data_IF_319909239783
#
_entry.id   IF_319909239783
#
_cell.length_a   1.000
_cell.length_b   1.000
_cell.length_c   1.000
_cell.angle_alpha   90.00
_cell.angle_beta   90.00
_cell.angle_gamma   90.00
#
_symmetry.space_group_name_H-M   'P 1'
#
loop_
_entity.id
_entity.type
_entity.pdbx_description
1 polymer ?
#
# COMPACT_ATOMS: atom_id res chain seq x y z
N UNK A 1 -3.71 2.75 -8.46
CA UNK A 1 -3.61 2.19 -7.59
C UNK A 1 -2.10 1.54 -8.30
N UNK A 2 -1.17 2.30 -7.18
CA UNK A 2 0.33 2.01 -7.60
C UNK A 2 1.01 1.09 -6.94
N UNK A 3 0.27 0.82 -5.54
CA UNK A 3 1.51 -0.47 -5.06
C UNK A 3 2.57 0.24 -4.37
N UNK A 4 3.50 -0.99 -4.39
CA UNK A 4 5.26 -1.00 -3.69
C UNK A 4 5.02 -0.88 -2.31
N UNK A 5 5.88 0.35 -2.33
CA UNK A 5 6.44 0.53 -0.53
C UNK A 5 4.79 1.37 0.04
N UNK A 6 4.22 2.25 -1.10
CA UNK A 6 3.15 2.37 -0.62
C UNK A 6 1.90 1.91 -0.10
N UNK A 7 0.75 1.94 0.09
CA UNK A 7 -0.06 1.61 0.59
C UNK A 7 -1.18 1.02 -0.88
N UNK A 8 -2.40 1.64 -1.22
CA UNK A 8 -2.63 1.47 -2.89
C UNK A 8 -2.57 2.72 -3.68
N UNK A 9 -3.05 4.02 -3.04
CA UNK A 9 -2.91 5.30 -3.98
C UNK A 9 -1.65 6.59 -3.24
N UNK A 10 -2.01 6.09 -1.82
CA UNK A 10 -1.14 6.97 -1.18
C UNK A 10 0.35 6.23 -0.92
N UNK A 11 1.45 6.99 -1.85
CA UNK A 11 3.17 6.64 -1.92
C UNK A 11 3.44 6.86 -1.07
N UNK A 12 4.98 6.02 -0.94
CA UNK A 12 5.85 6.31 0.25
C UNK A 12 6.86 6.90 -0.49
N UNK A 13 7.64 7.72 -0.33
CA UNK A 13 8.75 8.85 -0.48
C UNK A 13 9.72 8.09 -0.63
N UNK A 14 10.20 6.66 0.04
CA UNK A 14 11.20 5.57 -0.14
C UNK A 14 11.05 5.03 -1.68
N UNK A 15 12.25 5.20 -2.21
CA UNK A 15 12.45 3.95 -3.63
C UNK A 15 12.01 2.97 -3.11
N UNK A 16 12.05 1.75 -3.94
CA UNK A 16 12.56 0.61 -4.23
C UNK A 16 13.70 0.24 -4.57
N UNK A 17 14.48 -0.57 -3.71
CA UNK A 17 15.90 -1.41 -3.93
C UNK A 17 16.44 -1.43 -5.64
N UNK A 18 17.11 -0.82 -5.74
CA UNK A 18 18.08 -0.75 -6.64
C UNK A 18 17.83 -2.70 -7.20
N UNK A 19 17.69 -2.58 -8.37
CA UNK A 19 17.88 -3.95 -9.48
C UNK A 19 16.62 -4.89 -9.21
N UNK A 20 16.00 -4.32 -8.30
CA UNK A 20 14.13 -5.19 -8.12
C UNK A 20 13.61 -4.67 -9.09
N UNK A 21 12.15 -5.17 -9.20
CA UNK A 21 11.39 -4.76 -10.48
C UNK A 21 10.31 -5.51 -9.30
N UNK A 22 8.97 -4.84 -9.21
CA UNK A 22 7.90 -4.89 -8.50
C UNK A 22 6.74 -4.95 -9.63
N UNK A 23 6.36 -6.07 -9.79
CA UNK A 23 4.89 -6.24 -10.33
C UNK A 23 3.81 -6.00 -8.98
N UNK A 24 2.75 -5.04 -9.52
CA UNK A 24 1.73 -5.40 -8.68
C UNK A 24 0.12 -4.99 -9.05
N UNK A 25 -0.50 -5.75 -9.07
CA UNK A 25 -2.13 -6.62 -10.06
C UNK A 25 -2.91 -5.96 -9.56
N UNK A 26 -4.26 -5.64 -9.25
CA UNK A 26 -5.15 -5.47 -8.45
C UNK A 26 -6.36 -5.13 -9.40
N UNK A 27 -7.59 -6.39 -8.88
CA UNK A 27 -8.67 -5.78 -9.20
C UNK A 27 -9.43 -5.60 -8.35
N UNK A 28 -10.44 -4.64 -9.00
CA UNK A 28 -11.12 -3.41 -8.47
C UNK A 28 -12.59 -4.61 -8.83
N UNK A 29 -13.76 -4.39 -7.72
CA UNK A 29 -15.50 -4.90 -8.39
C UNK A 29 -15.96 -4.35 -6.97
N UNK A 30 -17.33 -4.37 -8.00
CA UNK A 30 -18.64 -3.90 -6.97
C UNK A 30 -19.58 -4.11 -7.17
N UNK A 31 -20.91 -4.77 -6.48
CA UNK A 31 -22.25 -5.34 -6.40
C UNK A 31 -22.97 -4.81 -6.08
N UNK A 32 -24.31 -4.41 -6.98
CA UNK A 32 -25.32 -3.80 -6.32
C UNK A 32 -26.66 -4.50 -7.13
N UNK A 33 -27.38 -4.74 -5.94
CA UNK A 33 -28.57 -5.32 -6.41
C UNK A 33 -29.51 -4.30 -5.91
N UNK A 34 -30.28 -3.45 -6.53
CA UNK A 34 -31.79 -2.77 -5.49
C UNK A 34 -32.51 -3.38 -5.09
N UNK A 35 -33.60 -3.13 -4.29
CA UNK A 35 -34.36 -3.52 -3.95
C UNK A 35 -35.70 -3.51 -5.09
N UNK A 36 -36.29 -4.75 -5.58
CA UNK A 36 -37.02 -4.81 -6.99
C UNK A 36 -36.16 -5.29 -8.20
N UNK A 37 -35.16 -4.73 -8.45
CA UNK A 37 -34.59 -5.30 -9.48
C UNK A 37 -33.96 -6.64 -9.47
N UNK A 38 -34.04 -7.07 -10.82
CA UNK A 38 -34.16 -8.52 -11.13
C UNK A 38 -32.67 -8.76 -11.66
N UNK A 39 -32.02 -7.17 -12.09
CA UNK A 39 -30.57 -7.76 -12.35
C UNK A 39 -29.51 -6.85 -11.50
N UNK A 40 -28.55 -7.17 -11.63
CA UNK A 40 -27.15 -7.20 -10.89
C UNK A 40 -26.27 -6.30 -10.98
N UNK A 41 -26.01 -5.22 -11.03
CA UNK A 41 -25.44 -4.11 -11.39
C UNK A 41 -24.03 -4.56 -10.58
N UNK A 42 -22.71 -4.56 -11.69
CA UNK A 42 -21.85 -4.78 -11.38
C UNK A 42 -20.46 -3.84 -12.08
N UNK A 43 -19.47 -3.37 -11.75
CA UNK A 43 -17.85 -2.90 -12.61
C UNK A 43 -16.88 -4.15 -12.11
N UNK A 44 -16.26 -4.00 -13.17
CA UNK A 44 -14.97 -4.24 -12.81
C UNK A 44 -14.28 -3.55 -13.22
N UNK A 45 -12.24 -3.38 -12.52
CA UNK A 45 -11.19 -2.61 -12.98
C UNK A 45 -9.86 -3.47 -12.62
N UNK A 46 -9.00 -3.63 -13.67
CA UNK A 46 -8.02 -4.43 -13.63
C UNK A 46 -6.86 -3.26 -13.59
N UNK A 47 -5.90 -3.06 -12.75
CA UNK A 47 -4.78 -2.36 -12.83
C UNK A 47 -3.46 -2.86 -12.37
N UNK A 48 -2.26 -2.75 -13.38
CA UNK A 48 -1.17 -3.32 -13.15
C UNK A 48 -0.06 -1.87 -12.65
N UNK A 49 0.76 -2.10 -11.69
CA UNK A 49 1.68 -1.17 -12.17
C UNK A 49 3.22 -2.02 -11.93
N UNK A 50 3.76 -1.51 -12.58
CA UNK A 50 5.39 -2.08 -12.88
C UNK A 50 6.37 -1.03 -12.31
N UNK A 51 7.03 -1.46 -11.66
CA UNK A 51 7.89 -0.56 -10.92
C UNK A 51 9.66 -0.86 -10.80
N UNK A 52 10.05 -0.32 -11.35
CA UNK A 52 11.84 -0.44 -11.76
C UNK A 52 12.71 0.22 -10.57
N UNK A 53 13.86 -0.20 -9.74
CA UNK A 53 14.02 0.48 -8.63
C UNK A 53 15.92 0.70 -9.81
N UNK A 54 16.57 1.55 -10.26
CA UNK A 54 17.46 2.00 -10.74
C UNK A 54 18.47 2.58 -9.47
N UNK A 55 18.59 3.49 -9.03
CA UNK A 55 19.09 3.88 -8.28
C UNK A 55 18.50 3.81 -6.58
N UNK A 56 19.13 4.55 -5.56
CA UNK A 56 18.95 4.14 -3.65
C UNK A 56 18.33 5.25 -3.95
N UNK A 57 17.89 6.15 -4.64
CA UNK A 57 17.05 7.43 -5.00
C UNK A 57 16.12 7.66 -5.67
N UNK A 58 16.15 6.54 -6.77
CA UNK A 58 15.27 6.45 -8.04
C UNK A 58 14.68 5.39 -8.39
N UNK A 59 13.23 5.80 -8.78
CA UNK A 59 13.57 4.60 -9.35
C UNK A 59 11.67 4.79 -10.98
N UNK A 60 11.77 4.18 -11.94
CA UNK A 60 10.98 4.61 -12.67
C UNK A 60 9.84 3.34 -12.61
N UNK A 61 8.59 4.08 -13.40
CA UNK A 61 7.39 2.89 -13.29
C UNK A 61 6.38 3.07 -14.71
N UNK A 62 5.54 2.30 -14.57
CA UNK A 62 4.28 2.46 -15.89
C UNK A 62 3.38 1.66 -15.09
N UNK A 63 2.38 2.54 -14.83
CA UNK A 63 1.02 2.43 -14.36
C UNK A 63 0.09 2.11 -15.63
N UNK A 64 -0.79 0.97 -16.10
CA UNK A 64 -1.66 0.31 -16.77
C UNK A 64 -2.84 0.09 -15.79
N UNK A 65 -3.70 0.55 -16.90
CA UNK A 65 -5.11 -0.51 -16.73
C UNK A 65 -6.25 -0.88 -17.88
N UNK A 66 -5.59 -2.81 -18.14
CA UNK A 66 -5.57 -2.95 -19.45
C UNK A 66 -6.69 -3.49 -19.42
N UNK A 67 -8.09 -3.16 -18.11
CA UNK A 67 -9.41 -3.26 -18.16
C UNK A 67 -9.90 -1.87 -17.19
N UNK A 68 -11.19 -1.72 -17.63
CA UNK A 68 -12.21 -1.01 -17.05
C UNK A 68 -13.64 -0.81 -17.80
N UNK A 69 -14.59 -1.50 -17.15
CA UNK A 69 -15.79 -1.43 -17.48
C UNK A 69 -16.31 -0.13 -18.43
N UNK A 70 -16.77 0.09 -19.58
CA UNK A 70 -17.12 1.57 -19.75
C UNK A 70 -18.61 1.43 -19.94
N UNK A 71 -19.58 0.64 -19.13
CA UNK A 71 -21.02 0.95 -18.73
C UNK A 71 -21.72 0.45 -20.05
N UNK A 72 -21.18 0.81 -21.79
CA UNK A 72 -21.74 1.08 -22.71
C UNK A 72 -21.90 -0.95 -23.27
N UNK A 73 -20.58 -1.33 -23.28
CA UNK A 73 -20.07 -2.55 -23.92
C UNK A 73 -19.89 -3.77 -22.85
N UNK A 74 -20.07 -4.84 -23.61
CA UNK A 74 -20.28 -5.98 -22.41
C UNK A 74 -18.49 -6.79 -22.22
N UNK A 75 -17.97 -5.79 -22.74
CA UNK A 75 -16.26 -5.82 -22.56
C UNK A 75 -16.18 -4.24 -22.16
N UNK A 76 -15.40 -4.25 -21.68
CA UNK A 76 -14.75 -2.72 -20.82
C UNK A 76 -13.20 -2.11 -21.61
N UNK A 77 -13.26 -0.97 -22.00
CA UNK A 77 -12.01 -0.54 -22.58
C UNK A 77 -10.83 -0.68 -21.65
N UNK A 78 -9.18 -0.90 -22.22
CA UNK A 78 -8.42 -0.04 -21.01
C UNK A 78 -8.51 1.40 -20.95
N UNK A 79 -7.96 1.39 -20.18
CA UNK A 79 -8.09 3.03 -19.39
C UNK A 79 -6.55 3.64 -19.67
N UNK A 80 -6.57 5.00 -19.00
CA UNK A 80 -5.54 5.49 -19.28
C UNK A 80 -4.35 4.69 -19.06
N UNK A 81 -2.76 5.19 -19.35
CA UNK A 81 -1.31 4.58 -18.93
C UNK A 81 -0.65 5.72 -18.76
N UNK A 82 -0.07 5.70 -17.05
CA UNK A 82 0.97 6.69 -16.83
C UNK A 82 2.42 5.94 -16.74
N UNK A 83 3.72 6.61 -17.22
CA UNK A 83 4.82 6.66 -17.31
C UNK A 83 5.39 7.67 -16.02
N UNK A 84 6.08 7.27 -15.44
CA UNK A 84 6.75 8.16 -14.42
C UNK A 84 7.94 7.77 -14.33
N UNK A 85 8.81 8.69 -13.13
CA UNK A 85 9.88 8.26 -12.13
C UNK A 85 9.41 8.80 -10.54
N UNK A 86 10.12 8.59 -9.98
CA UNK A 86 9.87 8.75 -8.56
C UNK A 86 11.26 8.72 -7.70
N UNK A 87 11.42 10.19 -7.32
CA UNK A 87 12.87 10.62 -6.45
C UNK A 87 12.69 10.64 -4.93
N UNK A 88 13.53 9.78 -4.59
CA UNK A 88 13.74 10.17 -3.01
C UNK A 88 15.00 10.71 -2.65
N UNK A 89 14.45 12.34 -2.03
CA UNK A 89 15.78 13.23 -1.41
C UNK A 89 16.46 12.85 -0.66
N UNK A 90 17.80 12.96 -1.04
CA UNK A 90 18.75 12.44 0.29
C UNK A 90 19.21 13.34 1.72
N UNK A 91 18.38 14.48 1.45
CA UNK A 91 18.05 14.91 3.27
C UNK A 91 17.10 14.08 4.22
N UNK A 92 16.48 12.91 3.80
CA UNK A 92 15.59 12.19 4.74
C UNK A 92 16.77 11.67 5.74
N UNK A 93 16.25 11.24 7.03
CA UNK A 93 16.73 10.72 7.95
C UNK A 93 15.93 9.54 8.17
N UNK A 94 16.18 8.88 9.85
CA UNK A 94 15.64 7.26 9.63
C UNK A 94 14.04 7.52 9.59
N UNK A 95 13.32 8.71 10.54
CA UNK A 95 12.35 8.96 10.38
C UNK A 95 11.19 9.44 8.96
N UNK A 96 11.69 10.71 8.66
CA UNK A 96 10.94 11.89 8.06
C UNK A 96 11.71 11.30 6.25
N UNK A 97 11.19 10.83 6.11
CA UNK A 97 11.53 10.81 4.10
C UNK A 97 10.84 11.65 3.28
N UNK A 98 11.62 12.43 2.72
CA UNK A 98 10.71 13.33 1.30
C UNK A 98 11.20 12.95 -0.09
N UNK A 99 10.06 13.34 -1.32
CA UNK A 99 10.47 12.55 -1.97
C UNK A 99 9.29 13.52 -2.95
N UNK A 100 10.13 13.19 -4.45
CA UNK A 100 9.39 14.09 -5.54
C UNK A 100 8.55 12.65 -6.62
N UNK A 101 7.53 12.93 -7.32
CA UNK A 101 7.45 12.18 -8.33
C UNK A 101 6.42 12.87 -9.43
N UNK A 102 6.87 12.47 -10.75
CA UNK A 102 6.19 13.19 -11.64
C UNK A 102 6.24 11.91 -12.23
N UNK A 103 4.98 11.95 -13.20
CA UNK A 103 4.82 11.69 -14.47
C UNK A 103 3.57 12.05 -15.25
N UNK A 104 3.75 11.21 -16.97
CA UNK A 104 2.77 11.28 -17.93
C UNK A 104 1.91 10.39 -18.39
N UNK A 105 0.49 11.17 -18.17
CA UNK A 105 -0.82 10.36 -18.47
C UNK A 105 -0.67 10.26 -20.09
N UNK A 106 -0.91 8.83 -20.39
CA UNK A 106 -1.22 9.49 -22.34
C UNK A 106 -2.89 8.40 -22.16
N UNK A 107 -3.86 9.18 -22.86
CA UNK A 107 -5.28 8.95 -23.01
C UNK A 107 -5.28 7.93 -23.98
N UNK A 108 -4.54 6.48 -23.53
CA UNK A 108 -4.84 5.25 -23.98
C UNK A 108 -6.36 4.22 -24.03
N UNK A 109 -7.40 5.36 -23.02
CA UNK A 109 -8.36 4.96 -23.09
C UNK A 109 -9.34 5.77 -23.96
N UNK A 110 -10.27 4.87 -24.53
CA UNK A 110 -11.06 5.34 -25.45
C UNK A 110 -12.37 6.01 -24.95
N UNK A 111 -12.95 5.11 -23.75
CA UNK A 111 -13.81 5.41 -23.06
C UNK A 111 -13.87 5.18 -21.53
N UNK A 112 -14.41 6.23 -20.81
CA UNK A 112 -14.12 6.53 -19.50
C UNK A 112 -15.62 6.46 -19.01
N UNK A 113 -15.36 5.16 -17.64
CA UNK A 113 -17.34 5.23 -16.96
C UNK A 113 -17.74 5.98 -16.39
N UNK A 114 -16.99 6.90 -15.96
CA UNK A 114 -17.50 8.54 -14.52
C UNK A 114 -16.85 9.64 -15.05
N UNK A 115 -17.60 10.84 -15.25
CA UNK A 115 -17.24 12.06 -15.55
C UNK A 115 -16.09 12.38 -14.80
N UNK A 116 -16.09 12.28 -13.19
CA UNK A 116 -15.03 12.34 -12.39
C UNK A 116 -14.05 11.62 -11.86
N UNK A 117 -14.06 9.95 -11.87
CA UNK A 117 -13.67 8.79 -10.87
C UNK A 117 -12.87 7.89 -11.48
N UNK A 118 -11.49 8.15 -11.92
CA UNK A 118 -10.30 9.12 -12.56
C UNK A 118 -11.11 9.81 -13.71
N UNK A 119 -10.90 11.20 -13.41
CA UNK A 119 -11.17 11.97 -14.26
C UNK A 119 -10.01 11.79 -15.75
N UNK A 120 -10.31 11.99 -16.95
CA UNK A 120 -9.77 11.85 -18.26
C UNK A 120 -10.07 12.71 -18.48
N UNK A 121 -9.43 13.84 -19.43
CA UNK A 121 -9.99 14.96 -20.28
C UNK A 121 -9.54 14.27 -21.79
N UNK A 122 -9.47 13.07 -21.78
CA UNK A 122 -8.85 12.19 -23.40
C UNK A 122 -7.45 12.43 -24.12
N UNK A 123 -6.64 13.57 -23.14
CA UNK A 123 -5.23 13.73 -24.14
C UNK A 123 -4.32 13.39 -22.59
N UNK A 124 -3.03 14.15 -23.44
CA UNK A 124 -1.60 13.55 -22.87
C UNK A 124 -1.42 14.80 -21.63
N UNK A 125 -1.61 14.67 -20.18
CA UNK A 125 -1.24 15.56 -18.93
C UNK A 125 -0.10 14.84 -18.21
N UNK A 126 0.23 15.89 -17.82
CA UNK A 126 1.33 15.75 -17.08
C UNK A 126 1.38 16.16 -15.52
N UNK A 127 1.54 15.98 -14.52
CA UNK A 127 2.01 15.58 -13.57
C UNK A 127 2.39 15.87 -12.57
N UNK A 128 2.81 16.68 -11.29
CA UNK A 128 3.93 16.57 -10.32
C UNK A 128 3.42 16.25 -9.00
N UNK A 129 3.95 15.51 -7.83
CA UNK A 129 3.51 15.30 -6.05
C UNK A 129 5.02 15.22 -5.71
N UNK A 130 4.85 16.18 -4.33
CA UNK A 130 5.74 16.28 -3.51
C UNK A 130 5.02 14.50 -2.42
N UNK A 131 6.05 14.20 -2.06
CA UNK A 131 6.00 12.86 -1.07
C UNK A 131 6.11 12.86 0.78
N UNK A 132 5.90 12.75 1.50
CA UNK A 132 6.59 12.71 2.67
C UNK A 132 6.20 11.21 3.34
N UNK A 133 6.88 10.60 4.00
CA UNK A 133 6.42 9.40 4.55
C UNK A 133 7.31 9.42 5.77
N UNK A 134 6.67 9.82 6.85
CA UNK A 134 7.29 9.19 8.45
C UNK A 134 7.17 7.99 8.74
N UNK A 135 7.90 7.50 9.30
CA UNK A 135 8.15 5.89 9.91
C UNK A 135 8.84 6.20 11.30
N UNK A 136 8.10 5.77 11.78
CA UNK A 136 8.13 4.92 13.41
C UNK A 136 8.76 3.25 13.72
N UNK A 137 8.37 2.65 12.79
CA UNK A 137 9.06 1.53 12.74
C UNK A 137 10.11 0.77 13.24
N UNK A 138 11.04 1.74 12.83
CA UNK A 138 12.40 1.49 13.59
C UNK A 138 12.71 2.47 14.93
N UNK A 139 11.92 2.77 15.40
CA UNK A 139 11.98 3.80 16.44
C UNK A 139 11.34 3.84 17.91
N UNK A 140 9.90 3.19 17.62
CA UNK A 140 9.14 2.67 18.18
C UNK A 140 8.33 1.24 18.34
N UNK A 141 9.21 0.98 19.44
CA UNK A 141 8.67 -0.74 19.78
C UNK A 141 7.08 -0.94 19.90
N UNK A 142 6.84 -0.10 20.62
CA UNK A 142 5.17 -0.12 21.33
C UNK A 142 3.86 -0.39 20.63
N UNK A 143 4.21 0.76 19.07
CA UNK A 143 3.34 0.70 17.93
C UNK A 143 3.95 1.33 16.87
N UNK A 144 4.54 0.43 15.99
CA UNK A 144 5.52 0.36 15.26
C UNK A 144 4.32 1.21 13.85
N UNK A 145 4.36 2.58 13.38
CA UNK A 145 3.49 3.30 12.83
C UNK A 145 4.33 3.88 11.63
N UNK A 146 3.63 3.76 10.53
CA UNK A 146 4.12 4.23 8.86
C UNK A 146 3.22 5.44 8.25
N UNK A 147 3.48 6.22 8.68
CA UNK A 147 2.22 7.19 7.83
C UNK A 147 2.58 7.98 6.47
N UNK A 148 2.19 8.48 5.35
CA UNK A 148 2.36 8.67 3.76
C UNK A 148 1.42 10.21 3.76
N UNK A 149 1.93 10.97 2.91
CA UNK A 149 1.33 12.03 3.00
C UNK A 149 1.69 12.44 1.19
N UNK A 150 1.12 12.97 0.36
CA UNK A 150 1.40 13.38 -1.01
C UNK A 150 0.67 14.61 -1.43
N UNK A 151 1.06 15.06 -1.77
CA UNK A 151 0.18 16.52 -2.50
C UNK A 151 0.62 16.87 -3.72
N UNK A 152 -0.13 17.41 -4.75
CA UNK A 152 0.47 17.63 -6.35
C UNK A 152 -0.50 18.01 -6.79
N UNK A 153 -0.09 18.44 -8.30
CA UNK A 153 -0.73 19.16 -9.51
C UNK A 153 -0.67 18.37 -10.92
N UNK A 154 -2.26 17.67 -11.21
CA UNK A 154 -1.95 17.52 -12.45
C UNK A 154 -2.77 18.09 -13.73
N UNK A 155 -1.79 18.86 -14.52
CA UNK A 155 -2.31 19.42 -15.87
C UNK A 155 -3.03 18.46 -16.46
N UNK A 156 -4.27 18.46 -16.87
CA UNK A 156 -4.79 17.09 -18.02
C UNK A 156 -4.50 17.73 -18.88
N UNK A 157 -3.75 18.51 -19.20
CA UNK A 157 -3.61 19.28 -21.14
C UNK A 157 -2.42 19.70 -21.27
N UNK A 158 -1.36 19.19 -21.48
CA UNK A 158 0.09 19.59 -21.76
C UNK A 158 -0.06 20.12 -22.64
N UNK A 159 -1.22 20.96 -24.05
CA UNK A 159 -1.23 21.30 -24.69
C UNK A 159 -1.48 22.73 -25.07
N UNK A 160 -2.13 23.01 -23.48
CA UNK A 160 -2.87 24.41 -23.04
C UNK A 160 -2.03 25.02 -22.20
N UNK A 161 -2.49 26.82 -21.46
CA UNK A 161 -1.59 27.07 -20.95
C UNK A 161 -1.66 26.75 -19.33
N UNK A 162 -0.66 26.05 -19.08
CA UNK A 162 -0.16 25.33 -17.64
C UNK A 162 -0.81 26.19 -16.79
N UNK A 163 -1.90 26.02 -15.40
CA UNK A 163 -2.25 26.08 -14.76
C UNK A 163 -3.86 27.19 -14.99
N UNK A 164 -4.19 27.00 -16.21
CA UNK A 164 -5.48 27.76 -16.74
C UNK A 164 -6.26 27.01 -17.34
N UNK A 165 -6.78 25.68 -17.02
CA UNK A 165 -7.55 24.82 -17.40
C UNK A 165 -8.42 24.45 -16.33
N UNK A 166 -9.91 24.17 -16.47
CA UNK A 166 -10.65 23.86 -15.98
C UNK A 166 -10.66 22.65 -15.68
N UNK A 167 -10.40 21.86 -15.88
CA UNK A 167 -9.95 19.86 -16.30
C UNK A 167 -8.92 20.29 -14.94
N UNK A 168 -7.94 20.83 -14.83
CA UNK A 168 -6.66 20.54 -14.01
C UNK A 168 -6.90 20.36 -12.44
N UNK A 169 -6.63 19.09 -12.52
CA UNK A 169 -6.92 18.98 -10.50
C UNK A 169 -5.58 18.76 -9.14
N UNK A 170 -5.67 19.15 -8.45
CA UNK A 170 -4.93 19.02 -6.97
C UNK A 170 -5.40 17.46 -6.55
N UNK A 171 -3.85 16.60 -6.17
CA UNK A 171 -3.90 15.12 -6.14
C UNK A 171 -3.22 15.24 -4.62
N UNK A 172 -4.19 14.31 -3.48
CA UNK A 172 -4.17 14.72 -2.60
C UNK A 172 -4.06 13.05 -2.48
N UNK A 173 -3.10 12.90 -1.31
CA UNK A 173 -3.16 11.44 -0.58
C UNK A 173 -2.72 11.62 1.00
N UNK A 174 -3.99 10.79 1.80
CA UNK A 174 -3.22 10.85 3.03
C UNK A 174 -3.19 8.99 3.50
N UNK A 175 -2.21 8.56 4.55
CA UNK A 175 -2.80 7.04 4.77
C UNK A 175 -1.42 6.49 5.61
N UNK A 176 -1.95 5.54 6.66
CA UNK A 176 -1.28 5.15 7.54
C UNK A 176 -1.06 3.54 7.59
N UNK A 177 0.24 2.78 7.73
CA UNK A 177 0.44 1.77 7.94
C UNK A 177 0.17 1.00 9.26
N UNK A 178 -0.15 0.23 9.97
CA UNK A 178 0.44 -0.86 11.17
C UNK A 178 0.89 -2.03 10.67
N UNK A 179 1.87 -2.01 10.57
CA UNK A 179 2.37 -3.55 10.58
C UNK A 179 2.45 -4.45 12.12
N UNK A 180 1.32 -5.03 11.90
CA UNK A 180 1.09 -6.76 13.27
C UNK A 180 2.48 -7.45 12.48
N UNK A 181 2.45 -8.49 13.36
CA UNK A 181 3.32 -9.72 13.15
C UNK A 181 3.20 -10.23 11.76
N UNK A 182 2.25 -10.19 11.45
CA UNK A 182 1.60 -11.28 10.47
C UNK A 182 1.13 -10.63 9.24
N UNK A 183 0.70 -9.34 9.55
CA UNK A 183 -0.20 -8.65 8.35
C UNK A 183 0.06 -7.08 8.82
N UNK A 184 -0.46 -6.39 7.60
CA UNK A 184 -0.25 -4.71 7.82
C UNK A 184 -1.57 -4.63 7.85
N UNK A 185 -2.07 -3.76 8.85
CA UNK A 185 -3.60 -3.26 8.87
C UNK A 185 -3.31 -1.52 8.32
N UNK A 186 -4.11 -1.15 7.15
CA UNK A 186 -3.75 0.26 6.45
C UNK A 186 -5.21 0.68 6.50
N UNK A 187 -4.91 2.90 6.31
CA UNK A 187 -6.35 2.93 6.45
C UNK A 187 -5.52 4.02 5.59
N UNK A 188 -6.23 4.46 4.22
CA UNK A 188 -5.72 5.83 3.25
C UNK A 188 -7.06 6.65 2.64
N UNK A 189 -7.03 8.13 2.60
CA UNK A 189 -7.41 9.00 2.23
C UNK A 189 -7.03 9.45 0.89
N UNK A 190 -7.59 9.15 -0.04
CA UNK A 190 -7.48 10.25 -1.46
C UNK A 190 -8.40 11.05 -2.49
N UNK A 191 -7.80 12.11 -2.79
CA UNK A 191 -8.66 12.72 -3.42
C UNK A 191 -8.20 13.85 -4.79
N UNK A 192 -9.20 13.94 -5.61
CA UNK A 192 -8.51 14.00 -7.00
C UNK A 192 -9.38 15.44 -7.08
N UNK A 193 -9.56 16.67 -6.78
CA UNK A 193 -9.83 17.88 -6.71
C UNK A 193 -9.91 19.07 -7.52
N UNK A 194 -10.65 19.33 -8.63
CA UNK A 194 -10.63 20.23 -9.53
C UNK A 194 -10.16 21.78 -9.14
N UNK A 195 -8.70 21.87 -9.75
CA UNK A 195 -8.25 23.38 -9.21
C UNK A 195 -9.49 24.79 -9.72
N UNK A 196 -10.26 24.44 -10.95
CA UNK A 196 -10.67 26.02 -11.27
C UNK A 196 -11.96 25.62 -11.37
N UNK A 197 -12.50 24.53 -11.10
CA UNK A 197 -14.21 24.19 -11.85
C UNK A 197 -15.05 24.40 -10.80
N UNK A 198 -15.13 25.24 -9.86
CA UNK A 198 -15.48 25.72 -8.74
C UNK A 198 -17.28 26.35 -9.19
N UNK A 199 -17.41 26.40 -10.46
CA UNK A 199 -18.73 26.76 -10.77
C UNK A 199 -20.15 25.60 -11.92
N UNK A 200 -18.92 24.55 -12.14
CA UNK A 200 -19.71 23.57 -12.44
C UNK A 200 -19.63 22.15 -11.15
N UNK A 201 -18.08 21.83 -10.44
CA UNK A 201 -18.48 21.16 -9.16
C UNK A 201 -18.42 21.66 -8.29
N UNK A 202 -19.51 21.34 -7.29
CA UNK A 202 -19.01 21.39 -5.38
C UNK A 202 -17.93 20.38 -5.14
N UNK A 203 -17.17 20.96 -4.23
CA UNK A 203 -16.10 20.35 -3.22
C UNK A 203 -16.43 19.01 -3.44
N UNK A 204 -17.52 18.94 -2.55
CA UNK A 204 -17.87 17.24 -2.58
C UNK A 204 -18.33 16.19 -3.77
N UNK A 205 -18.25 16.99 -5.51
CA UNK A 205 -18.75 16.47 -6.03
C UNK A 205 -17.48 15.74 -6.58
N UNK A 206 -16.36 16.53 -6.19
CA UNK A 206 -14.61 15.90 -6.55
C UNK A 206 -14.50 14.20 -5.76
N UNK A 207 -13.83 13.25 -6.36
CA UNK A 207 -13.10 12.14 -6.36
C UNK A 207 -12.59 12.48 -5.14
N UNK A 208 -13.23 12.03 -4.05
CA UNK A 208 -12.84 11.67 -2.55
C UNK A 208 -13.07 9.93 -2.36
N UNK A 209 -12.16 9.14 -1.96
CA UNK A 209 -12.61 7.90 -1.26
C UNK A 209 -12.04 7.65 0.00
N UNK A 210 -12.27 7.26 0.39
CA UNK A 210 -11.25 6.11 2.36
C UNK A 210 -11.55 4.72 1.88
N UNK A 211 -10.30 4.06 1.90
CA UNK A 211 -10.22 2.88 1.68
C UNK A 211 -9.24 2.59 3.07
N UNK A 212 -10.01 0.75 3.75
CA UNK A 212 -9.48 0.55 4.67
C UNK A 212 -8.96 -1.17 3.74
N UNK A 213 -7.89 -1.61 4.76
CA UNK A 213 -7.52 -2.56 4.32
C UNK A 213 -6.39 -3.55 5.00
N UNK A 214 -6.00 -4.80 4.59
CA UNK A 214 -4.77 -5.69 4.99
C UNK A 214 -3.95 -5.99 3.80
N UNK A 215 -2.85 -5.71 4.17
CA UNK A 215 -1.80 -6.55 3.57
C UNK A 215 -0.94 -8.14 4.64
N UNK A 216 -0.74 -9.26 3.50
CA UNK A 216 -0.09 -10.01 4.52
C UNK A 216 0.67 -10.54 3.33
N UNK A 217 1.85 -11.50 3.82
CA UNK A 217 2.92 -12.16 2.92
C UNK A 217 2.29 -13.32 3.37
N UNK A 218 1.68 -14.18 1.36
CA UNK A 218 1.85 -15.20 1.29
C UNK A 218 2.56 -15.85 0.98
N UNK A 219 2.53 -17.54 -0.04
CA UNK A 219 2.88 -18.28 -0.27
C UNK A 219 3.95 -17.86 -1.40
N UNK A 220 5.59 -18.21 -1.73
CA UNK A 220 6.47 -18.04 -3.08
C UNK A 220 6.29 -16.16 -2.97
N UNK A 221 5.86 -15.56 -1.35
CA UNK A 221 6.59 -14.44 -1.17
C UNK A 221 6.05 -13.10 -2.17
N UNK A 222 4.50 -13.75 -2.57
CA UNK A 222 3.41 -12.51 -2.89
C UNK A 222 2.88 -12.46 -1.89
N UNK A 223 2.29 -10.69 -2.02
CA UNK A 223 2.18 -10.15 -1.13
C UNK A 223 0.34 -9.90 -1.86
N UNK A 224 -0.09 -10.10 -0.79
CA UNK A 224 -1.88 -10.04 -1.09
C UNK A 224 -2.16 -9.07 -0.27
N UNK A 225 -2.57 -8.02 -0.98
CA UNK A 225 -3.99 -6.86 -0.12
C UNK A 225 -5.35 -6.72 -0.62
N UNK A 226 -5.74 -6.85 0.10
CA UNK A 226 -7.74 -7.07 0.39
C UNK A 226 -8.16 -5.87 1.17
N UNK A 227 -9.10 -5.17 0.34
CA UNK A 227 -9.29 -3.61 0.87
C UNK A 227 -10.94 -3.05 0.40
N UNK A 228 -11.37 -2.52 1.08
CA UNK A 228 -12.90 -2.06 1.28
C UNK A 228 -12.82 -0.49 1.03
N UNK A 229 -13.19 0.12 -0.21
CA UNK A 229 -12.66 1.23 -1.08
C UNK A 229 -14.30 2.03 -0.61
N UNK A 230 -14.09 3.39 -0.64
CA UNK A 230 -15.56 4.02 -0.10
C UNK A 230 -15.52 5.39 -0.93
N UNK A 231 -16.31 5.35 -1.40
CA UNK A 231 -16.31 7.10 -1.97
C UNK A 231 -17.28 7.70 -1.07
N UNK A 232 -16.41 8.80 -0.70
CA UNK A 232 -16.99 10.13 0.03
C UNK A 232 -17.16 11.28 -1.20
N UNK A 233 -17.46 11.04 -2.65
CA UNK A 233 -18.04 11.97 -3.25
C UNK A 233 -19.20 11.59 -3.42
N UNK A 234 -20.02 13.21 -3.13
CA UNK A 234 -21.79 12.96 -3.74
C UNK A 234 -22.04 13.07 -5.41
N UNK A 235 -22.82 11.92 -5.69
CA UNK A 235 -23.13 11.98 -6.94
C UNK A 235 -23.72 13.42 -7.29
N UNK A 236 -22.86 13.68 -9.04
CA UNK A 236 -23.67 14.97 -8.91
C UNK A 236 -25.20 14.40 -9.58
N UNK A 237 -26.19 15.04 -9.25
CA UNK A 237 -27.63 14.73 -8.65
C UNK A 237 -28.25 14.04 -10.39
N UNK A 238 -29.01 13.04 -9.58
CA UNK A 238 -30.09 11.98 -10.94
C UNK A 238 -30.23 13.26 -12.00
N UNK A 239 -29.28 13.27 -13.07
CA UNK A 239 -29.75 13.10 -14.68
C UNK A 239 -30.12 11.95 -14.83
N UNK A 240 -31.27 11.51 -14.83
CA UNK A 240 -31.37 10.08 -15.39
C UNK A 240 -31.16 9.42 -16.55
N UNK A 241 -29.94 9.24 -16.65
CA UNK A 241 -29.57 8.92 -18.29
C UNK A 241 -29.69 7.45 -18.17
N UNK A 242 -30.51 6.69 -18.90
CA UNK A 242 -31.34 5.06 -19.24
C UNK A 242 -29.64 4.22 -19.23
N UNK A 243 -28.08 4.82 -19.40
CA UNK A 243 -27.56 4.33 -20.12
C UNK A 243 -26.09 4.50 -19.05
N UNK A 244 -26.20 5.66 -17.74
CA UNK A 244 -25.88 5.46 -17.09
C UNK A 244 -26.05 3.96 -15.53
N UNK A 245 -25.21 3.22 -15.40
CA UNK A 245 -25.22 2.23 -13.99
C UNK A 245 -25.01 2.94 -13.32
N UNK A 246 -26.01 2.63 -12.14
CA UNK A 246 -25.61 3.63 -10.97
C UNK A 246 -24.52 3.07 -10.51
N UNK A 247 -23.75 4.10 -10.08
CA UNK A 247 -22.44 3.71 -9.32
C UNK A 247 -22.54 3.56 -8.08
N UNK A 248 -22.12 2.31 -7.49
CA UNK A 248 -21.20 1.86 -5.64
C UNK A 248 -20.96 2.69 -5.09
N UNK A 249 -21.07 3.32 -4.35
CA UNK A 249 -20.02 4.67 -3.35
C UNK A 249 -19.14 3.61 -2.54
N UNK A 250 -18.89 2.50 -3.14
CA UNK A 250 -18.18 0.99 -2.42
C UNK A 250 -17.45 0.31 -3.96
N UNK A 251 -16.09 -0.20 -3.37
CA UNK A 251 -15.54 -1.26 -4.20
C UNK A 251 -14.52 -2.07 -3.11
N UNK A 252 -14.71 -3.61 -3.35
CA UNK A 252 -13.90 -4.43 -2.88
C UNK A 252 -12.42 -4.14 -3.62
N UNK A 253 -11.51 -4.42 -3.07
CA UNK A 253 -9.93 -3.92 -4.43
C UNK A 253 -9.34 -5.54 -3.47
N UNK A 254 -8.63 -6.37 -4.36
CA UNK A 254 -7.68 -7.70 -4.22
C UNK A 254 -6.85 -7.07 -4.90
N UNK A 255 -5.57 -7.08 -4.56
CA UNK A 255 -4.11 -7.19 -5.09
C UNK A 255 -3.40 -8.28 -4.57
N UNK A 256 -2.52 -8.24 -5.98
CA UNK A 256 -1.13 -9.19 -5.76
C UNK A 256 0.27 -8.35 -6.44
N UNK A 257 0.90 -8.69 -5.49
CA UNK A 257 2.18 -7.96 -5.42
C UNK A 257 3.03 -8.77 -5.36
N UNK A 258 4.52 -9.39 -6.19
CA UNK A 258 5.49 -9.56 -6.20
C UNK A 258 6.68 -8.87 -6.74
N UNK A 259 7.62 -8.77 -5.69
CA UNK A 259 9.29 -8.85 -6.42
C UNK A 259 10.21 -9.61 -6.79
N UNK A 260 10.57 -8.70 -8.27
CA UNK A 260 11.35 -9.58 -8.98
C UNK A 260 12.90 -9.23 -8.71
N UNK A 261 13.63 -10.02 -8.61
CA UNK A 261 15.42 -9.51 -8.30
C UNK A 261 15.68 -9.86 -9.84
N UNK A 262 16.48 -8.46 -10.40
CA UNK A 262 16.69 -8.73 -11.89
C UNK A 262 17.92 -9.23 -12.28
N UNK A 263 18.77 -9.42 -10.96
CA UNK A 263 19.93 -10.23 -11.22
C UNK A 263 20.46 -10.41 -9.48
N UNK A 264 21.22 -11.98 -10.24
CA UNK A 264 21.93 -12.42 -8.85
C UNK A 264 23.24 -12.04 -8.61
N UNK A 265 23.48 -10.38 -8.74
CA UNK A 265 24.90 -9.89 -8.98
C UNK A 265 25.25 -10.72 -8.03
N UNK A 266 26.47 -11.56 -8.64
CA UNK A 266 27.77 -11.98 -8.29
C UNK A 266 28.55 -10.95 -7.49
N UNK A 267 28.31 -10.14 -7.05
CA UNK A 267 29.37 -9.15 -5.99
C UNK A 267 29.52 -10.20 -5.01
N UNK A 268 30.78 -10.59 -5.73
CA UNK A 268 32.15 -11.17 -4.91
C UNK A 268 32.19 -10.46 -3.75
N UNK A 269 31.41 -10.50 -2.27
CA UNK A 269 31.66 -10.10 -1.07
C UNK A 269 32.76 -9.30 -0.78
N UNK A 270 33.26 -7.74 -1.40
CA UNK A 270 34.30 -7.31 -0.94
C UNK A 270 33.63 -7.13 0.25
N UNK A 271 33.67 -7.89 1.20
CA UNK A 271 34.07 -7.81 2.63
C UNK A 271 35.25 -6.68 2.83
N UNK A 272 34.94 -5.46 3.12
CA UNK A 272 35.75 -4.48 3.95
C UNK A 272 36.18 -5.28 4.87
N UNK A 273 37.19 -5.45 5.30
CA UNK A 273 38.45 -6.06 6.06
C UNK A 273 38.21 -4.65 7.15
N UNK A 274 36.94 -4.88 7.68
CA UNK A 274 36.56 -4.10 8.86
C UNK A 274 35.74 -5.33 10.05
N UNK A 275 36.32 -6.31 9.92
CA UNK A 275 35.75 -7.58 11.02
C UNK A 275 36.80 -7.44 11.64
N UNK A 276 37.54 -6.13 12.43
CA UNK A 276 37.74 -6.31 13.10
C UNK A 276 37.48 -6.37 14.60
N UNK A 277 36.32 -5.56 14.90
CA UNK A 277 35.43 -5.11 16.05
C UNK A 277 33.80 -5.69 16.53
N UNK A 278 33.79 -6.46 15.69
CA UNK A 278 32.14 -7.50 16.10
C UNK A 278 32.04 -8.99 16.44
N UNK A 279 33.55 -9.53 16.74
CA UNK A 279 33.74 -11.03 17.52
C UNK A 279 33.21 -10.55 19.25
N UNK A 280 33.72 -9.51 19.81
CA UNK A 280 32.76 -8.83 21.04
C UNK A 280 32.05 -9.07 21.72
N UNK A 281 31.48 -8.15 20.34
CA UNK A 281 29.28 -8.56 20.69
C UNK A 281 28.74 -10.08 20.40
N UNK A 282 29.31 -10.40 19.17
CA UNK A 282 28.57 -11.92 19.04
C UNK A 282 29.14 -12.71 20.23
N UNK A 283 30.45 -13.05 20.86
CA UNK A 283 30.85 -13.70 21.76
C UNK A 283 30.05 -13.19 22.88
N UNK A 284 29.58 -12.10 23.12
CA UNK A 284 28.52 -11.76 24.56
C UNK A 284 27.10 -12.40 24.75
N UNK A 285 26.94 -12.31 23.23
CA UNK A 285 25.51 -12.92 22.98
C UNK A 285 25.63 -14.58 23.39
N UNK A 286 26.33 -15.30 22.60
CA UNK A 286 26.84 -16.75 23.12
C UNK A 286 27.06 -16.91 24.30
N UNK A 287 27.92 -15.95 25.10
CA UNK A 287 28.20 -16.64 26.54
C UNK A 287 26.43 -16.13 27.27
N UNK A 288 25.89 -15.20 26.98
CA UNK A 288 24.65 -14.98 27.53
C UNK A 288 23.79 -16.02 27.71
N UNK A 289 23.97 -16.51 26.20
CA UNK A 289 22.80 -17.92 25.66
C UNK A 289 23.35 -18.78 26.50
N UNK A 290 24.64 -19.13 26.73
CA UNK A 290 24.71 -20.83 27.66
C UNK A 290 24.32 -20.04 28.76
N UNK A 291 24.99 -18.86 29.68
CA UNK A 291 24.30 -18.56 31.05
C UNK A 291 22.66 -19.15 30.81
N UNK A 292 22.14 -18.20 30.10
CA UNK A 292 20.75 -18.51 30.18
C UNK A 292 20.29 -19.96 29.98
N UNK A 293 20.92 -20.55 29.33
CA UNK A 293 20.42 -22.13 29.27
C UNK A 293 20.59 -23.22 30.37
N UNK A 294 22.06 -22.97 30.91
CA UNK A 294 22.04 -23.45 32.40
C UNK A 294 21.76 -23.09 33.62
N UNK A 295 20.47 -21.70 33.37
CA UNK A 295 19.65 -21.07 34.58
C UNK A 295 17.95 -21.66 34.23
N UNK A 296 17.67 -21.50 32.79
CA UNK A 296 16.71 -22.11 32.78
C UNK A 296 16.68 -23.91 33.21
N UNK A 297 18.18 -24.65 32.91
CA UNK A 297 18.20 -26.06 33.75
C UNK A 297 17.93 -26.33 34.79
N UNK A 298 18.99 -25.29 36.00
CA UNK A 298 18.48 -25.31 36.96
C UNK A 298 17.02 -24.97 37.49
N UNK A 299 16.58 -24.69 36.95
CA UNK A 299 14.97 -23.46 36.92
C UNK A 299 14.37 -25.13 36.72
N UNK A 300 14.25 -25.53 35.90
CA UNK A 300 13.42 -26.70 35.39
C UNK A 300 13.87 -27.75 36.64
N UNK A 301 15.26 -28.49 37.12
CA UNK A 301 15.90 -28.93 38.01
C UNK A 301 14.73 -28.74 39.40
N UNK A 302 15.09 -27.48 39.72
CA UNK A 302 14.18 -27.41 40.98
C UNK A 302 13.21 -27.41 41.19
N UNK A 303 12.32 -27.07 39.91
CA UNK A 303 10.75 -27.39 39.87
C UNK A 303 10.17 -28.59 39.98
N UNK A 304 11.36 -29.69 39.23
CA UNK A 304 11.07 -31.30 39.38
C UNK A 304 11.60 -31.57 40.91
N UNK A 305 12.25 -30.92 41.47
CA UNK A 305 12.52 -31.92 42.83
C UNK A 305 11.62 -30.94 43.75
N UNK A 306 11.18 -30.02 43.45
CA UNK A 306 9.88 -29.40 44.38
C UNK A 306 8.75 -29.92 43.92
N UNK A 307 8.31 -30.50 42.78
CA UNK A 307 7.19 -31.24 42.07
C UNK A 307 7.46 -32.69 43.29
N UNK A 308 8.47 -33.55 43.03
CA UNK A 308 8.77 -34.70 43.62
C UNK A 308 8.54 -34.65 45.51
N UNK A 309 9.10 -33.64 45.98
CA UNK A 309 8.96 -33.07 47.52
C UNK A 309 7.35 -32.94 47.88
N UNK A 310 6.67 -32.30 46.85
CA UNK A 310 5.37 -31.76 46.86
C UNK A 310 4.31 -33.34 46.93
N UNK A 311 4.44 -34.00 46.17
CA UNK A 311 4.37 -35.50 46.21
C UNK A 311 4.49 -36.26 47.25
N UNK A 312 5.76 -36.31 47.83
CA UNK A 312 5.76 -37.23 48.84
C UNK A 312 5.34 -37.11 50.31
N UNK A 313 5.25 -35.43 49.97
CA UNK A 313 4.33 -34.58 51.14
C UNK A 313 2.54 -35.09 51.31
N UNK A 314 2.00 -35.56 50.26
CA UNK A 314 0.49 -35.54 49.82
C UNK A 314 0.32 -37.31 50.33
N UNK A 315 1.61 -38.21 49.90
CA UNK A 315 1.09 -39.78 50.52
C UNK A 315 1.11 -39.73 51.53
N UNK A 316 1.96 -39.14 52.70
CA UNK A 316 2.67 -39.67 53.75
C UNK A 316 1.62 -38.58 54.86
N UNK A 317 0.60 -37.87 54.39
CA UNK A 317 -0.26 -37.43 54.78
C UNK A 317 -1.77 -37.78 54.40
N UNK A 318 -2.17 -38.99 53.73
CA UNK A 318 -3.05 -39.47 53.11
C UNK A 318 -2.84 -40.94 53.67
N UNK A 319 -1.83 -41.51 54.22
CA UNK A 319 -1.73 -42.76 55.27
C UNK A 319 -1.68 -42.52 56.72
N UNK A 320 -2.25 -40.92 56.73
CA UNK A 320 -2.10 -40.77 58.66
C UNK A 320 -3.67 -40.62 58.83
N UNK A 321 -4.42 -41.21 57.73
CA UNK A 321 -6.02 -41.06 57.50
C UNK A 321 -6.54 -42.25 57.79
N UNK A 322 -5.85 -43.67 57.55
CA UNK A 322 -6.61 -45.03 57.32
C UNK A 322 -6.29 -45.69 58.64
N UNK A 323 -5.88 -45.01 59.86
CA UNK A 323 -6.17 -45.76 61.36
C UNK A 323 -6.53 -45.37 62.80
#
# INVERSE_FOLDING_TARGET
MFGGRGILRAQSAEVIEPNRLYVNSYLSAFFLQESGATSLTKDYGISTNVTLGLYHNFEVYAHLRPYQDDQRNVWGAPGDTQIGFKYHTPFSNSIVHTGLRFFLNMPTGRDFPIAFEPFSSGKPGIAGMGLLTIDFTEVVSVLPLKTHFNFGYFDQNIHDQFFLDQEDQYLLAAGMKFPLRSFIVFAEYSAEVFAKNQYITDYRMNSQRMTQGIKFLGPWNLIYDFAFDVSLSSSPGNEKNEFRKEYADWKLIFGLNYPFAIQKTTHKKHFPQNLGNHSSSDEKYRYQRENFKDSMQEIEASLNAKKLEKKQTTDTDNDAQDN
#
